data_IF_952128503960
#
_entry.id   IF_952128503960
#
_cell.length_a   1.000
_cell.length_b   1.000
_cell.length_c   1.000
_cell.angle_alpha   90.00
_cell.angle_beta   90.00
_cell.angle_gamma   90.00
#
_symmetry.space_group_name_H-M   'P 1'
#
loop_
_entity.id
_entity.type
_entity.pdbx_description
1 polymer ?
#
# COMPACT_ATOMS: atom_id res chain seq x y z
N UNK A 1 11.45 1.90 -10.35
CA UNK A 1 11.73 3.32 -9.17
C UNK A 1 12.26 2.93 -8.07
N UNK A 2 13.58 3.30 -7.70
CA UNK A 2 14.27 3.74 -6.40
C UNK A 2 12.76 5.01 -5.32
N UNK A 3 12.92 4.90 -4.25
CA UNK A 3 12.09 5.47 -3.57
C UNK A 3 13.11 5.35 -2.07
N UNK A 4 13.27 6.24 -1.44
CA UNK A 4 14.14 7.01 0.16
C UNK A 4 13.17 7.83 0.81
N UNK A 5 13.26 7.35 1.72
CA UNK A 5 12.46 8.16 3.06
C UNK A 5 13.86 8.43 4.09
N UNK A 6 14.64 9.64 4.14
CA UNK A 6 15.00 9.48 5.63
C UNK A 6 14.70 10.40 7.11
N UNK A 7 15.32 10.71 7.47
CA UNK A 7 14.87 10.71 9.25
C UNK A 7 13.48 11.69 8.93
N UNK A 8 12.53 11.03 8.77
CA UNK A 8 11.20 11.62 8.62
C UNK A 8 10.74 11.93 10.14
N UNK A 9 10.58 12.92 10.42
CA UNK A 9 9.25 12.95 11.88
C UNK A 9 8.22 14.20 11.26
N UNK A 10 7.13 13.77 11.86
CA UNK A 10 5.83 14.12 12.08
C UNK A 10 4.84 14.26 13.47
N UNK A 11 4.67 15.11 13.66
CA UNK A 11 3.70 15.75 14.62
C UNK A 11 2.25 16.01 14.17
N UNK A 12 1.33 15.27 14.95
CA UNK A 12 0.09 15.37 15.49
C UNK A 12 -0.79 15.66 16.05
N UNK A 13 -1.77 17.03 16.06
CA UNK A 13 -2.01 17.52 17.06
C UNK A 13 -1.41 17.61 18.07
N UNK A 14 -0.27 17.87 18.04
CA UNK A 14 1.06 18.19 19.58
C UNK A 14 1.12 16.54 19.68
N UNK A 15 0.80 15.51 19.24
CA UNK A 15 1.77 14.47 19.58
C UNK A 15 2.89 14.01 18.42
N UNK A 16 4.15 13.62 18.76
CA UNK A 16 5.33 13.18 17.67
C UNK A 16 4.83 11.40 17.43
N UNK A 17 4.46 11.34 16.04
CA UNK A 17 3.95 10.41 15.76
C UNK A 17 4.97 9.64 14.87
N UNK A 18 5.68 10.22 14.10
CA UNK A 18 7.20 9.75 13.47
C UNK A 18 7.99 10.69 14.22
N UNK A 19 8.89 9.11 14.39
CA UNK A 19 10.68 10.15 15.29
C UNK A 19 11.78 9.50 14.19
N UNK A 20 12.12 10.32 13.15
CA UNK A 20 13.61 10.16 12.89
C UNK A 20 12.85 8.61 11.66
N UNK A 21 12.33 8.33 10.94
CA UNK A 21 12.20 6.75 10.23
C UNK A 21 13.01 6.92 8.97
N UNK A 22 13.57 6.24 8.34
CA UNK A 22 14.85 6.30 7.59
C UNK A 22 14.35 4.91 6.54
N UNK A 23 13.63 4.54 5.75
CA UNK A 23 13.95 3.29 4.65
C UNK A 23 13.84 3.80 3.16
N UNK A 24 14.75 2.42 2.41
CA UNK A 24 14.59 3.00 1.37
C UNK A 24 13.90 1.70 0.56
N UNK A 25 13.64 1.65 -0.15
CA UNK A 25 13.02 0.78 -1.29
C UNK A 25 13.80 0.47 -2.92
N UNK A 26 14.02 -0.40 -3.11
CA UNK A 26 14.70 -0.43 -3.92
C UNK A 26 13.65 -0.61 -5.62
N UNK A 27 13.97 -0.61 -6.80
CA UNK A 27 13.25 -0.58 -8.03
C UNK A 27 12.74 -2.18 -8.01
N UNK A 28 11.30 -2.34 -8.26
CA UNK A 28 10.41 -3.62 -8.30
C UNK A 28 10.42 -3.94 -7.24
N UNK A 29 10.64 -3.63 -6.05
CA UNK A 29 10.88 -4.47 -4.45
C UNK A 29 9.13 -4.12 -4.52
N UNK A 30 9.10 -4.87 -3.46
CA UNK A 30 7.36 -5.19 -2.58
C UNK A 30 7.65 -5.43 -1.13
N UNK A 31 7.53 -4.27 -0.68
CA UNK A 31 7.93 -3.90 0.67
C UNK A 31 6.60 -3.65 1.53
N UNK A 32 7.10 -4.62 2.48
CA UNK A 32 5.79 -4.22 3.80
C UNK A 32 6.21 -3.06 4.66
N UNK A 33 5.37 -2.20 5.07
CA UNK A 33 5.38 -1.96 6.41
C UNK A 33 4.47 -2.73 7.50
N UNK A 34 4.91 -3.02 8.81
CA UNK A 34 4.06 -3.81 9.59
C UNK A 34 4.34 -3.08 11.13
N UNK A 35 3.44 -3.46 11.76
CA UNK A 35 3.19 -2.73 13.01
C UNK A 35 2.05 -2.54 13.88
N UNK A 36 1.57 -2.30 15.08
CA UNK A 36 0.54 -2.58 15.46
C UNK A 36 -0.15 -1.42 15.24
N UNK A 37 -1.50 -0.71 15.28
CA UNK A 37 -2.56 0.10 15.26
C UNK A 37 -1.68 1.42 15.88
N UNK A 38 -1.53 2.47 14.98
CA UNK A 38 -0.71 3.80 16.16
C UNK A 38 0.74 3.73 15.98
N UNK A 39 1.63 2.90 14.83
CA UNK A 39 2.54 2.62 15.17
C UNK A 39 3.29 4.09 13.74
N UNK A 40 2.24 4.61 13.47
CA UNK A 40 2.68 5.41 12.13
C UNK A 40 2.99 4.86 10.97
N UNK A 41 2.42 3.90 10.46
CA UNK A 41 2.31 2.98 9.20
C UNK A 41 2.11 4.00 8.25
N UNK A 42 0.36 4.35 8.41
CA UNK A 42 -0.40 5.42 7.58
C UNK A 42 0.32 6.81 7.58
N UNK A 43 0.69 7.16 8.56
CA UNK A 43 1.27 8.65 8.71
C UNK A 43 2.73 8.89 7.80
N UNK A 44 3.24 7.62 7.91
CA UNK A 44 4.64 7.26 7.04
C UNK A 44 4.02 7.66 5.69
N UNK A 45 3.59 6.65 5.37
CA UNK A 45 3.13 6.80 3.89
C UNK A 45 2.35 7.67 3.07
N UNK A 46 1.82 8.89 4.41
CA UNK A 46 1.18 10.19 3.73
C UNK A 46 2.47 11.22 3.49
N UNK A 47 3.25 10.92 4.34
CA UNK A 47 4.44 11.80 3.68
C UNK A 47 5.23 11.30 3.00
N UNK A 48 5.16 10.08 2.37
CA UNK A 48 5.88 9.87 1.25
C UNK A 48 4.97 10.16 0.07
N UNK A 49 3.74 10.17 -0.03
CA UNK A 49 3.00 10.28 -1.14
C UNK A 49 2.37 12.33 -1.03
N UNK A 50 2.87 12.90 -0.38
CA UNK A 50 2.74 14.30 -0.27
C UNK A 50 1.25 14.80 0.27
N UNK A 51 0.60 13.62 0.90
CA UNK A 51 -0.46 14.58 2.23
C UNK A 51 -0.13 14.95 2.69
N UNK A 52 0.60 14.78 3.58
CA UNK A 52 1.40 14.91 4.81
C UNK A 52 2.53 15.92 4.59
N UNK A 53 2.71 17.06 5.13
CA UNK A 53 4.28 17.46 4.89
C UNK A 53 4.88 17.40 6.16
N UNK A 54 6.09 16.28 6.31
CA UNK A 54 6.92 16.50 7.25
C UNK A 54 7.44 17.37 8.19
N UNK A 55 7.58 17.50 9.32
CA UNK A 55 8.42 18.36 10.18
C UNK A 55 9.92 18.52 9.97
N UNK A 56 10.62 17.26 9.91
CA UNK A 56 11.85 16.97 9.13
C UNK A 56 12.08 16.06 8.10
N UNK A 57 13.40 15.88 7.69
CA UNK A 57 13.81 14.66 6.63
C UNK A 57 13.00 15.18 5.13
N UNK A 58 13.24 13.87 4.30
CA UNK A 58 13.26 13.87 3.21
C UNK A 58 12.71 13.09 2.46
N UNK A 59 12.05 13.00 1.58
CA UNK A 59 11.73 11.57 0.41
C UNK A 59 12.17 11.62 -0.81
N UNK A 60 12.71 10.86 -1.47
CA UNK A 60 13.60 11.13 -3.14
C UNK A 60 12.56 9.97 -3.48
N UNK A 61 12.82 10.00 -4.83
CA UNK A 61 12.53 9.17 -6.09
C UNK A 61 13.70 9.19 -6.93
N UNK A 62 14.02 8.06 -7.12
CA UNK A 62 15.29 8.46 -7.68
C UNK A 62 16.45 9.31 -7.81
N UNK A 63 16.14 9.54 -6.71
CA UNK A 63 17.61 10.45 -6.14
C UNK A 63 17.22 11.53 -5.87
N UNK A 64 16.08 12.26 -6.79
CA UNK A 64 15.16 13.65 -6.59
C UNK A 64 14.50 13.33 -5.45
N UNK A 65 14.58 14.90 -4.91
CA UNK A 65 13.93 15.40 -3.82
C UNK A 65 12.57 15.76 -4.06
N UNK A 66 11.47 14.87 -3.69
CA UNK A 66 10.26 14.96 -3.92
C UNK A 66 9.50 16.27 -3.77
N UNK A 67 10.04 17.12 -3.37
CA UNK A 67 9.56 18.39 -2.94
C UNK A 67 9.76 19.30 -3.94
N UNK A 68 11.06 19.15 -4.70
CA UNK A 68 11.35 19.93 -6.42
C UNK A 68 10.73 19.21 -7.50
N UNK A 69 9.56 18.30 -7.13
CA UNK A 69 8.59 17.74 -8.50
C UNK A 69 7.33 18.77 -7.86
N UNK A 70 6.68 18.79 -8.95
CA UNK A 70 5.53 19.52 -9.60
C UNK A 70 4.42 18.55 -8.99
N UNK A 71 2.96 18.61 -8.20
CA UNK A 71 2.38 17.48 -7.74
C UNK A 71 1.74 16.29 -8.67
N UNK A 72 1.65 17.14 -10.40
CA UNK A 72 1.64 16.48 -11.01
C UNK A 72 2.48 15.38 -11.48
N UNK A 73 3.94 15.58 -11.52
CA UNK A 73 5.03 14.74 -11.70
C UNK A 73 4.87 14.07 -10.72
N UNK A 74 5.11 14.34 -9.70
CA UNK A 74 4.57 13.50 -8.20
C UNK A 74 3.83 12.59 -8.23
N UNK A 75 2.62 12.49 -8.81
CA UNK A 75 1.42 11.55 -9.25
C UNK A 75 1.64 11.26 -10.69
N UNK A 76 2.70 10.91 -11.35
CA UNK A 76 2.62 10.03 -12.36
C UNK A 76 3.85 9.22 -11.95
N UNK A 77 4.74 9.82 -11.00
CA UNK A 77 5.93 8.30 -10.45
C UNK A 77 5.22 7.71 -9.54
N UNK A 78 3.97 8.25 -8.75
CA UNK A 78 3.23 6.88 -7.33
C UNK A 78 2.04 7.39 -7.57
N UNK A 79 1.26 6.09 -7.48
CA UNK A 79 -0.45 5.88 -7.62
C UNK A 79 -0.12 4.95 -5.94
N UNK A 80 -1.60 5.97 -5.35
CA UNK A 80 -2.09 5.56 -4.12
C UNK A 80 -3.24 4.64 -4.12
N UNK A 81 -3.76 3.58 -3.15
CA UNK A 81 -4.61 2.93 -2.92
C UNK A 81 -4.30 3.32 -1.13
N UNK A 82 -5.44 4.40 -1.13
CA UNK A 82 -5.72 4.92 0.17
C UNK A 82 -6.95 4.08 1.02
N UNK A 83 -6.62 4.03 2.36
CA UNK A 83 -7.65 3.56 3.19
C UNK A 83 -8.98 3.57 3.44
N UNK A 84 -9.58 4.76 2.57
CA UNK A 84 -11.02 5.52 2.54
C UNK A 84 -10.93 6.15 1.35
N UNK A 85 -11.86 5.56 0.27
CA UNK A 85 -12.72 6.32 -0.52
C UNK A 85 -14.33 5.86 -0.49
N UNK A 86 -14.61 7.06 0.50
CA UNK A 86 -16.23 7.60 0.17
C UNK A 86 -16.21 7.79 -0.99
N UNK A 87 -17.18 7.64 -1.61
CA UNK A 87 -17.38 8.16 -3.67
C UNK A 87 -19.15 8.18 -2.89
N UNK A 88 -19.47 9.49 -2.64
CA UNK A 88 -20.78 9.26 -2.65
C UNK A 88 -21.99 10.05 -3.91
N UNK A 89 -20.94 9.72 -5.35
CA UNK A 89 -21.57 10.27 -6.43
C UNK A 89 -21.60 9.26 -6.96
N UNK A 90 -22.53 9.07 -8.35
CA UNK A 90 -23.36 8.37 -9.67
C UNK A 90 -22.55 8.37 -10.76
N UNK A 91 -20.47 8.31 -10.03
CA UNK A 91 -20.34 7.61 -11.30
C UNK A 91 -19.83 6.67 -11.61
N UNK A 92 -20.15 6.15 -12.90
CA UNK A 92 -19.58 4.93 -13.77
C UNK A 92 -18.39 4.02 -13.36
N UNK A 93 -17.92 2.83 -13.23
CA UNK A 93 -16.96 1.94 -12.58
C UNK A 93 -15.49 2.87 -13.90
N UNK A 94 -16.27 2.97 -15.47
CA UNK A 94 -15.13 3.40 -16.15
C UNK A 94 -14.79 4.82 -15.68
N UNK A 95 -15.68 5.78 -15.40
CA UNK A 95 -15.51 7.08 -14.89
C UNK A 95 -14.50 7.06 -13.61
N UNK A 96 -14.77 6.61 -12.86
CA UNK A 96 -14.01 5.94 -12.09
C UNK A 96 -12.52 5.77 -11.55
N UNK A 97 -12.55 4.69 -12.86
CA UNK A 97 -10.85 4.39 -13.22
C UNK A 97 -10.51 5.82 -14.01
N UNK A 98 -10.91 5.86 -14.96
CA UNK A 98 -10.64 7.16 -16.16
C UNK A 98 -10.09 8.28 -15.06
N UNK A 99 -10.69 8.67 -14.14
CA UNK A 99 -9.96 10.09 -12.72
C UNK A 99 -8.51 9.30 -12.55
N UNK A 100 -7.91 8.06 -13.07
CA UNK A 100 -6.46 7.84 -12.54
C UNK A 100 -5.94 8.60 -13.86
N UNK A 101 -6.14 9.13 -14.88
CA UNK A 101 -5.71 9.66 -16.41
C UNK A 101 -5.20 10.69 -15.78
N UNK A 102 -5.96 11.68 -15.05
CA UNK A 102 -5.83 13.04 -14.41
C UNK A 102 -4.16 13.59 -14.07
N UNK A 103 -3.45 12.73 -14.00
CA UNK A 103 -1.85 13.48 -13.97
C UNK A 103 -1.33 13.29 -15.59
N UNK A 104 -1.73 12.91 -15.79
CA UNK A 104 -0.90 12.83 -17.49
C UNK A 104 -2.03 13.96 -18.02
N UNK A 105 -2.85 14.66 -18.13
CA UNK A 105 -3.50 15.83 -18.89
C UNK A 105 -3.21 16.76 -18.63
N UNK A 106 -3.40 18.08 -19.22
CA UNK A 106 -3.65 19.27 -18.91
C UNK A 106 -4.74 19.96 -18.81
N UNK A 107 -4.78 20.97 -18.11
CA UNK A 107 -6.17 21.81 -17.47
C UNK A 107 -7.22 21.74 -18.60
N UNK A 108 -8.46 21.06 -18.87
CA UNK A 108 -9.58 21.13 -19.53
C UNK A 108 -9.45 20.04 -21.00
N UNK A 109 -8.23 19.54 -20.90
CA UNK A 109 -7.94 18.15 -21.87
C UNK A 109 -8.97 17.41 -21.86
N UNK A 110 -9.49 17.13 -22.85
CA UNK A 110 -10.58 16.14 -22.56
C UNK A 110 -9.91 14.83 -22.87
N UNK A 111 -10.80 13.78 -22.22
CA UNK A 111 -10.58 12.24 -22.39
C UNK A 111 -10.27 12.03 -23.77
N UNK A 112 -9.56 10.95 -24.22
CA UNK A 112 -8.86 10.41 -25.52
C UNK A 112 -9.10 8.85 -25.70
N UNK A 113 -8.77 8.49 -26.63
CA UNK A 113 -8.97 6.76 -27.03
C UNK A 113 -8.05 6.21 -26.33
N UNK A 114 -6.60 6.75 -26.19
CA UNK A 114 -5.92 5.92 -25.50
C UNK A 114 -6.20 6.04 -24.14
N UNK A 115 -6.80 6.91 -23.19
CA UNK A 115 -7.25 6.96 -22.11
C UNK A 115 -8.03 5.98 -21.50
N UNK A 116 -9.50 5.91 -22.58
CA UNK A 116 -10.16 4.55 -22.82
C UNK A 116 -9.74 3.51 -22.89
N UNK A 117 -8.45 3.35 -23.74
CA UNK A 117 -7.70 1.73 -23.95
C UNK A 117 -6.91 1.32 -22.55
N UNK A 118 -6.20 3.09 -21.90
CA UNK A 118 -5.85 1.84 -20.98
C UNK A 118 -6.53 2.27 -19.64
N UNK A 119 -7.99 2.56 -19.29
CA UNK A 119 -9.15 2.31 -18.54
C UNK A 119 -9.36 0.42 -18.47
N UNK A 120 -9.88 -0.01 -19.73
CA UNK A 120 -10.30 -1.10 -20.47
C UNK A 120 -9.20 -2.03 -20.13
N UNK A 121 -8.03 -2.03 -20.31
CA UNK A 121 -6.72 -2.59 -19.60
C UNK A 121 -6.74 -2.72 -18.31
N UNK A 122 -6.95 -1.69 -17.78
CA UNK A 122 -6.61 -1.33 -16.02
C UNK A 122 -7.96 -2.15 -15.33
N UNK A 123 -9.28 -1.94 -16.04
CA UNK A 123 -10.67 -3.21 -15.34
C UNK A 123 -10.39 -4.47 -15.95
N UNK A 124 -9.76 -4.69 -16.80
CA UNK A 124 -9.44 -6.14 -17.36
C UNK A 124 -8.09 -7.02 -16.04
N UNK A 125 -7.25 -6.42 -16.40
CA UNK A 125 -6.21 -6.74 -15.11
C UNK A 125 -6.95 -7.00 -13.89
N UNK A 126 -8.51 -6.16 -13.52
CA UNK A 126 -8.65 -6.63 -11.95
C UNK A 126 -10.12 -7.67 -12.39
N UNK A 127 -10.46 -7.92 -13.10
CA UNK A 127 -11.68 -8.37 -13.36
C UNK A 127 -12.94 -8.03 -13.47
N UNK A 128 -13.32 -6.30 -13.82
CA UNK A 128 -13.92 -5.78 -14.00
C UNK A 128 -14.48 -4.91 -14.84
N UNK A 129 -13.95 -5.69 -16.46
CA UNK A 129 -14.48 -4.97 -17.78
C UNK A 129 -15.71 -5.30 -17.76
N UNK A 130 -16.39 -5.85 -17.37
CA UNK A 130 -17.90 -6.38 -18.09
C UNK A 130 -19.11 -5.01 -16.98
N UNK A 131 -18.02 -4.26 -15.81
CA UNK A 131 -18.95 -3.63 -15.08
C UNK A 131 -18.65 -2.32 -15.37
N UNK A 132 -18.23 -2.32 -16.39
CA UNK A 132 -17.95 -0.87 -16.85
C UNK A 132 -18.32 -0.07 -16.82
N UNK A 133 -19.92 0.23 -17.23
CA UNK A 133 -20.96 1.13 -17.37
C UNK A 133 -21.69 1.18 -15.63
N UNK A 134 -21.39 0.29 -14.79
CA UNK A 134 -22.48 0.03 -13.92
C UNK A 134 -22.11 1.19 -13.05
N UNK A 135 -23.15 1.49 -11.93
CA UNK A 135 -22.82 2.33 -11.00
C UNK A 135 -21.57 1.81 -10.24
N UNK A 136 -20.83 2.61 -9.75
CA UNK A 136 -19.84 2.38 -8.94
C UNK A 136 -20.32 2.40 -7.49
N UNK A 137 -21.42 2.81 -7.10
CA UNK A 137 -22.01 2.87 -5.79
C UNK A 137 -22.73 1.82 -5.68
N UNK A 138 -23.37 0.84 -6.42
CA UNK A 138 -24.56 -0.63 -6.59
C UNK A 138 -23.11 -1.43 -6.48
N UNK A 139 -21.70 -1.43 -5.91
CA UNK A 139 -21.01 -2.45 -6.08
C UNK A 139 -20.59 -2.73 -4.77
N UNK A 140 -20.31 -4.39 -4.43
CA UNK A 140 -19.80 -4.92 -3.07
C UNK A 140 -18.40 -3.66 -3.12
N UNK A 141 -18.19 -4.13 -1.51
CA UNK A 141 -16.77 -3.50 -0.74
C UNK A 141 -15.83 -4.08 -1.74
N UNK A 142 -15.59 -5.24 -2.14
CA UNK A 142 -14.44 -6.35 -2.69
C UNK A 142 -14.57 -5.58 -4.34
N UNK A 143 -15.82 -5.52 -5.38
CA UNK A 143 -15.68 -4.89 -6.15
C UNK A 143 -15.17 -3.82 -6.47
N UNK A 144 -15.98 -2.74 -5.14
CA UNK A 144 -15.03 -1.56 -5.34
C UNK A 144 -13.71 -1.09 -4.75
N UNK A 145 -13.08 -1.90 -4.01
CA UNK A 145 -11.69 -2.30 -3.75
C UNK A 145 -10.86 -2.14 -5.49
N UNK A 146 -11.47 -3.29 -5.76
CA UNK A 146 -11.07 -3.73 -7.63
C UNK A 146 -10.89 -2.21 -8.53
N UNK A 147 -12.12 -1.95 -8.05
CA UNK A 147 -12.38 -0.80 -9.24
C UNK A 147 -11.32 0.90 -8.85
N UNK A 148 -10.69 0.30 -7.68
CA UNK A 148 -10.00 1.61 -7.05
C UNK A 148 -8.23 1.31 -7.20
N UNK A 149 -8.38 -0.09 -7.16
CA UNK A 149 -6.79 -0.61 -8.02
C UNK A 149 -6.89 -0.54 -8.99
N UNK A 150 -8.33 -0.77 -10.14
CA UNK A 150 -8.07 -0.54 -11.44
C UNK A 150 -7.42 1.25 -11.75
N UNK A 151 -8.14 2.33 -10.67
CA UNK A 151 -8.21 3.92 -11.30
C UNK A 151 -6.43 4.10 -10.72
N UNK A 152 -5.57 3.27 -9.80
CA UNK A 152 -4.61 3.32 -9.47
C UNK A 152 -3.41 2.96 -10.98
N UNK A 153 -4.36 1.63 -11.03
CA UNK A 153 -3.37 0.91 -12.47
C UNK A 153 -3.19 1.77 -13.71
N UNK A 154 -4.39 2.90 -14.28
CA UNK A 154 -4.73 3.64 -15.17
C UNK A 154 -3.73 4.85 -14.93
N UNK A 155 -3.69 5.09 -13.80
CA UNK A 155 -2.03 6.14 -13.25
C UNK A 155 -1.11 6.06 -14.08
N UNK A 156 -0.89 4.21 -14.64
CA UNK A 156 0.76 3.84 -15.03
C UNK A 156 2.27 4.41 -14.40
N UNK A 157 2.08 4.22 -13.22
CA UNK A 157 3.21 5.14 -12.02
C UNK A 157 4.04 3.57 -11.98
N UNK A 158 5.38 4.12 -11.95
CA UNK A 158 6.65 2.95 -11.73
C UNK A 158 6.39 2.80 -10.17
N UNK A 159 6.02 3.49 -9.54
CA UNK A 159 5.39 2.65 -7.73
C UNK A 159 4.23 3.20 -7.43
N UNK A 160 3.58 2.07 -6.44
CA UNK A 160 2.85 1.79 -6.15
C UNK A 160 2.43 1.82 -4.43
N UNK A 161 1.71 2.72 -3.88
CA UNK A 161 1.38 2.96 -2.58
C UNK A 161 0.39 2.11 -2.19
N UNK A 162 -0.25 1.11 -1.11
CA UNK A 162 -1.10 0.69 -0.19
C UNK A 162 -1.20 0.81 0.88
N UNK A 163 -2.17 1.18 1.32
CA UNK A 163 -2.41 2.13 2.99
C UNK A 163 -3.74 1.06 3.02
N UNK A 164 -3.37 -0.12 4.07
CA UNK A 164 -3.80 -1.29 4.15
C UNK A 164 -5.18 -1.44 3.65
N UNK A 165 -4.49 -2.14 2.13
CA UNK A 165 -5.62 -2.84 1.30
C UNK A 165 -6.31 -3.49 1.57
N UNK A 166 -6.29 -4.53 2.45
CA UNK A 166 -6.43 -5.49 2.52
C UNK A 166 -7.61 -5.37 3.65
N UNK A 167 -8.00 -4.34 4.42
CA UNK A 167 -9.11 -4.16 5.20
C UNK A 167 -10.67 -4.05 5.15
N UNK A 168 -11.14 -4.89 5.87
CA UNK A 168 -12.88 -5.23 5.72
C UNK A 168 -12.91 -5.86 4.03
N UNK A 169 -12.05 -6.77 3.64
CA UNK A 169 -12.38 -7.57 2.60
C UNK A 169 -12.15 -8.83 3.08
N UNK A 170 -13.26 -9.65 2.62
CA UNK A 170 -12.82 -11.50 2.81
C UNK A 170 -11.65 -11.79 2.52
N UNK A 171 -10.83 -12.97 2.82
CA UNK A 171 -9.81 -13.78 2.49
C UNK A 171 -9.41 -13.76 1.06
N UNK A 172 -10.62 -14.27 0.53
CA UNK A 172 -10.74 -14.60 -1.11
C UNK A 172 -9.94 -13.06 -1.62
N UNK A 173 -11.16 -11.93 -1.95
CA UNK A 173 -10.64 -10.83 -2.25
C UNK A 173 -9.22 -9.54 -1.29
N UNK A 174 -8.87 -10.28 -0.15
CA UNK A 174 -7.42 -10.14 -0.14
C UNK A 174 -6.18 -10.62 -0.88
N UNK A 175 -6.62 -12.07 -0.88
CA UNK A 175 -5.64 -12.71 -1.57
C UNK A 175 -5.47 -12.35 -3.82
N UNK A 176 -6.60 -12.25 -4.32
CA UNK A 176 -6.82 -11.62 -5.22
C UNK A 176 -6.18 -10.28 -5.29
N UNK A 177 -6.68 -9.52 -4.55
CA UNK A 177 -5.92 -8.31 -4.88
C UNK A 177 -4.17 -8.17 -4.42
N UNK A 178 -3.82 -9.62 -3.54
CA UNK A 178 -2.33 -8.94 -3.28
C UNK A 178 -1.59 -10.02 -4.95
N UNK A 179 -2.76 -10.97 -5.16
CA UNK A 179 -1.76 -11.65 -6.35
C UNK A 179 -2.00 -10.78 -7.71
N UNK A 180 -2.64 -9.78 -8.01
CA UNK A 180 -2.57 -8.67 -9.20
C UNK A 180 -1.37 -7.93 -8.62
N UNK A 181 -1.67 -7.02 -7.04
CA UNK A 181 0.01 -6.15 -7.18
C UNK A 181 0.76 -7.02 -7.50
N UNK A 182 1.06 -8.12 -6.86
CA UNK A 182 2.76 -9.04 -6.90
C UNK A 182 3.03 -8.91 -8.42
N UNK A 183 1.94 -9.32 -9.41
CA UNK A 183 2.08 -9.76 -10.86
C UNK A 183 2.13 -8.31 -11.68
N UNK A 184 2.35 -7.12 -11.05
CA UNK A 184 2.65 -6.45 -11.88
C UNK A 184 4.31 -6.08 -11.69
N UNK A 185 4.98 -6.41 -11.66
CA UNK A 185 6.36 -6.27 -11.19
C UNK A 185 6.82 -4.99 -11.09
N UNK A 186 6.05 -4.01 -9.86
CA UNK A 186 6.55 -2.87 -10.28
C UNK A 186 6.70 -2.52 -8.68
N UNK A 187 7.64 -1.37 -8.23
CA UNK A 187 8.12 -1.14 -6.67
C UNK A 187 6.30 -0.69 -6.12
N UNK A 188 6.42 -1.81 -4.89
CA UNK A 188 5.24 -1.37 -3.84
C UNK A 188 5.71 -1.09 -2.41
N UNK A 189 4.59 -0.46 -1.78
CA UNK A 189 5.03 0.27 -0.34
C UNK A 189 4.06 -0.30 0.14
N UNK A 190 3.19 -1.36 0.66
CA UNK A 190 2.26 -1.59 1.34
C UNK A 190 2.37 -1.24 3.30
N UNK A 191 1.44 -0.89 3.72
CA UNK A 191 1.09 -0.71 5.31
C UNK A 191 0.38 -2.00 4.96
N UNK A 192 1.18 -3.47 5.85
CA UNK A 192 0.19 -4.10 6.22
C UNK A 192 -0.32 -4.61 7.49
N UNK A 193 -1.67 -5.03 7.96
CA UNK A 193 -1.68 -5.66 9.26
C UNK A 193 -1.58 -6.91 9.47
N UNK A 194 -1.56 -8.09 8.47
CA UNK A 194 -2.07 -9.26 8.52
C UNK A 194 -0.59 -9.95 7.99
N UNK A 195 0.15 -10.22 8.95
CA UNK A 195 1.50 -11.03 8.93
C UNK A 195 1.99 -12.40 8.34
N UNK A 196 0.71 -12.84 7.91
CA UNK A 196 0.76 -13.73 7.08
C UNK A 196 0.52 -13.68 5.68
N UNK A 197 -0.72 -12.78 5.37
CA UNK A 197 -0.15 -11.68 4.34
C UNK A 197 1.18 -10.87 4.21
N UNK A 198 1.62 -10.05 4.59
CA UNK A 198 3.30 -9.76 4.47
C UNK A 198 4.31 -10.75 4.61
N UNK A 199 3.99 -11.88 4.96
CA UNK A 199 5.63 -13.14 4.59
C UNK A 199 4.96 -13.41 3.13
N UNK A 200 3.54 -13.64 3.09
CA UNK A 200 3.49 -14.78 1.45
C UNK A 200 4.04 -13.65 0.29
N UNK A 201 3.78 -11.95 0.50
CA UNK A 201 3.72 -11.05 -0.85
C UNK A 201 4.86 -10.69 -0.38
N UNK A 202 5.45 -9.80 0.68
CA UNK A 202 6.35 -8.91 0.57
C UNK A 202 7.62 -9.63 0.69
N UNK A 203 8.73 -9.28 -0.14
CA UNK A 203 10.19 -9.24 -0.31
C UNK A 203 11.04 -8.93 0.71
N UNK A 204 10.53 -7.84 1.32
CA UNK A 204 11.54 -7.17 2.49
C UNK A 204 10.09 -6.63 3.65
N UNK A 205 10.27 -6.31 4.91
CA UNK A 205 9.83 -5.84 6.17
C UNK A 205 10.46 -4.64 6.55
N UNK A 206 9.66 -3.55 6.47
CA UNK A 206 10.24 -2.98 7.56
C UNK A 206 8.82 -3.08 9.06
N UNK A 207 9.69 -3.09 10.18
CA UNK A 207 8.89 -3.32 11.55
C UNK A 207 8.46 -1.53 12.06
N UNK A 208 7.99 -1.44 12.39
CA UNK A 208 7.40 -0.32 12.66
C UNK A 208 6.90 -0.07 14.27
N UNK A 209 7.47 0.63 15.21
CA UNK A 209 6.96 0.89 16.90
C UNK A 209 7.08 2.30 17.19
N UNK A 210 5.83 2.29 17.81
CA UNK A 210 5.68 4.24 18.53
C UNK A 210 6.61 5.07 17.42
N UNK A 211 6.17 5.37 16.34
CA UNK A 211 6.76 5.61 15.03
C UNK A 211 8.30 5.59 14.88
N UNK A 212 8.81 4.56 15.11
CA UNK A 212 10.28 4.41 14.81
C UNK A 212 10.31 3.19 14.12
N UNK A 213 11.31 2.94 13.14
CA UNK A 213 11.68 1.68 12.68
C UNK A 213 12.73 0.87 13.74
N UNK A 214 12.04 -0.56 14.21
CA UNK A 214 13.06 -1.56 15.22
C UNK A 214 13.16 -2.68 14.39
N UNK A 215 12.96 -2.69 12.94
CA UNK A 215 13.65 -4.32 12.61
C UNK A 215 13.01 -4.09 10.70
N UNK A 216 14.35 -4.16 10.11
CA UNK A 216 14.01 -4.50 8.83
C UNK A 216 14.92 -5.64 8.64
N UNK A 217 14.10 -6.50 7.13
CA UNK A 217 15.03 -7.60 6.52
C UNK A 217 13.96 -8.20 5.70
N UNK A 218 14.06 -9.46 5.36
CA UNK A 218 13.30 -10.57 4.61
C UNK A 218 12.15 -11.21 5.49
N UNK A 219 11.00 -11.30 4.75
CA UNK A 219 10.12 -12.16 5.87
C UNK A 219 10.62 -13.06 7.26
N UNK A 220 11.47 -13.89 6.93
CA UNK A 220 12.06 -14.71 7.36
C UNK A 220 13.20 -13.94 8.54
N UNK A 221 13.86 -13.08 8.43
CA UNK A 221 14.54 -12.76 9.16
C UNK A 221 14.04 -11.76 10.31
N UNK A 222 12.76 -11.40 9.86
CA UNK A 222 12.01 -10.34 11.04
C UNK A 222 11.04 -10.56 11.63
N UNK A 223 9.82 -11.57 10.85
CA UNK A 223 8.99 -12.44 11.74
C UNK A 223 9.60 -13.11 12.31
N UNK A 224 10.20 -13.30 13.18
CA UNK A 224 10.34 -13.82 14.65
C UNK A 224 9.56 -13.89 15.96
N UNK A 225 9.33 -14.92 16.74
CA UNK A 225 8.14 -15.43 18.03
C UNK A 225 8.83 -14.09 18.75
N UNK A 226 10.12 -13.93 18.92
CA UNK A 226 10.69 -13.08 20.09
C UNK A 226 10.04 -11.29 19.15
N UNK A 227 10.46 -11.10 18.57
CA UNK A 227 9.84 -9.98 17.82
C UNK A 227 8.85 -9.77 17.70
N UNK A 228 7.46 -10.71 17.37
CA UNK A 228 6.23 -10.65 17.15
C UNK A 228 6.12 -10.25 18.73
N UNK A 229 6.06 -10.83 19.90
CA UNK A 229 5.95 -10.76 20.97
C UNK A 229 6.38 -9.35 21.58
N UNK A 230 7.49 -8.97 21.29
CA UNK A 230 7.93 -7.51 21.41
C UNK A 230 7.09 -6.44 21.07
N UNK A 231 6.38 -6.41 19.51
CA UNK A 231 6.38 -5.40 19.04
C UNK A 231 4.39 -5.57 18.80
N UNK A 232 3.62 -6.51 18.95
CA UNK A 232 2.73 -7.05 19.30
C UNK A 232 2.10 -7.01 20.28
N UNK A 233 2.63 -7.73 20.78
CA UNK A 233 2.33 -8.11 22.78
C UNK A 233 1.54 -9.70 23.00
N UNK A 234 1.79 -10.60 21.48
CA UNK A 234 1.34 -11.63 21.60
C UNK A 234 2.25 -12.85 21.44
N UNK A 235 1.62 -14.12 21.72
CA UNK A 235 2.98 -15.33 21.84
C UNK A 235 3.08 -15.92 20.40
N UNK A 236 3.47 -16.25 19.63
CA UNK A 236 3.31 -16.83 18.03
C UNK A 236 4.22 -18.24 17.74
N UNK A 237 3.71 -18.83 17.06
CA UNK A 237 4.91 -19.51 16.72
C UNK A 237 5.15 -19.42 15.14
N UNK A 238 6.31 -19.74 14.96
CA UNK A 238 6.75 -19.12 12.85
C UNK A 238 7.14 -20.18 12.54
N UNK A 239 6.52 -20.94 11.30
CA UNK A 239 7.00 -22.39 10.57
C UNK A 239 6.75 -22.13 9.30
N UNK A 240 7.57 -23.03 8.55
CA UNK A 240 7.20 -23.14 7.11
C UNK A 240 6.03 -23.98 6.72
N UNK A 241 5.32 -23.98 6.19
CA UNK A 241 4.09 -24.97 5.70
C UNK A 241 4.41 -25.92 4.84
N UNK A 242 4.21 -26.85 4.25
CA UNK A 242 4.45 -28.29 3.63
C UNK A 242 4.75 -27.51 1.92
N UNK A 243 4.39 -26.47 1.62
CA UNK A 243 4.66 -25.66 0.04
C UNK A 243 5.67 -24.61 0.87
N UNK A 244 6.35 -24.89 1.71
CA UNK A 244 7.69 -23.96 2.05
C UNK A 244 6.96 -22.06 1.90
N UNK A 245 6.09 -21.89 2.55
CA UNK A 245 5.41 -20.54 3.06
C UNK A 245 5.45 -20.36 4.37
N UNK A 246 5.89 -19.23 4.65
CA UNK A 246 6.40 -19.02 5.99
C UNK A 246 4.77 -17.87 6.73
N UNK A 247 4.59 -19.11 8.23
CA UNK A 247 3.25 -18.87 8.59
C UNK A 247 3.35 -19.20 10.13
N UNK A 248 2.82 -17.79 10.36
CA UNK A 248 2.46 -16.97 11.62
C UNK A 248 1.22 -17.91 12.37
N UNK A 249 1.58 -18.57 13.29
CA UNK A 249 0.01 -18.78 14.21
C UNK A 249 0.58 -18.30 15.78
N UNK A 250 -0.70 -17.43 15.72
CA UNK A 250 -0.74 -16.48 17.30
C UNK A 250 -1.43 -17.47 18.13
N UNK A 251 -0.77 -17.61 19.41
CA UNK A 251 -1.57 -17.95 20.70
C UNK A 251 -2.15 -16.88 21.92
N UNK A 252 -2.66 -17.20 22.74
CA UNK A 252 -3.35 -16.01 23.55
C UNK A 252 -2.78 -15.98 24.86
N UNK A 253 -2.23 -14.75 25.41
CA UNK A 253 -1.66 -15.05 26.63
C UNK A 253 -1.81 -15.75 27.78
N UNK A 254 -1.48 -16.87 28.27
CA UNK A 254 -2.19 -17.97 29.80
C UNK A 254 -2.83 -19.19 28.87
N UNK A 255 -3.10 -19.57 27.69
CA UNK A 255 -3.25 -20.78 27.14
C UNK A 255 -1.92 -21.75 27.03
N UNK A 256 -1.60 -22.44 27.45
CA UNK A 256 -0.69 -23.65 27.31
C UNK A 256 -0.78 -24.37 26.51
N UNK A 257 0.16 -24.77 25.36
CA UNK A 257 0.74 -25.08 24.37
C UNK A 257 -0.20 -26.70 24.59
N UNK A 258 -1.00 -27.04 23.51
CA UNK A 258 -1.35 -28.90 23.52
C UNK A 258 -0.78 -29.26 22.96
#
# INVERSE_FOLDING_TARGET
MKLEAKDIEAVLGGNAILRGVSLEVEPNEFVGIIGPNGSGKSTLLKCIYRVLKPQAGIVKLDGTDIRELSYKKSAQSIAVLAQHNYYNFEFSVQDVVLMGRSPHKRAMERDNAQDYAIVAQALETVGMADMAKRSFSTLSGGEQQRVILARALAQQTPCLILDEPTNHLDITYQLELMDIVQGLGRTVVAAIHDLNIAAMYCTRLFVMEKGQLVASGTPEEVLTPELIRQVYGVKAKVFRDEAGILRIQYYPEGRKEI
#
